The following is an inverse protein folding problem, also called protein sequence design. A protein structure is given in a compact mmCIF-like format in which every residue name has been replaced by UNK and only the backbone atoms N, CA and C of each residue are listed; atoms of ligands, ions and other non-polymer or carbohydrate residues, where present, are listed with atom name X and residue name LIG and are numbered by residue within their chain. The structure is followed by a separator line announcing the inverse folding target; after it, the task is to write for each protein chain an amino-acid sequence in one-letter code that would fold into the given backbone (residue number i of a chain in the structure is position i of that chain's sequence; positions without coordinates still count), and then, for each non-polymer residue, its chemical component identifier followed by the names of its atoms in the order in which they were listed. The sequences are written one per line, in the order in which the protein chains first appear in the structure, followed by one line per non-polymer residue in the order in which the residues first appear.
data_IF_837414358732
#
_entry.id   IF_837414358732
#
_cell.length_a   1.000
_cell.length_b   1.000
_cell.length_c   1.000
_cell.angle_alpha   90.00
_cell.angle_beta   90.00
_cell.angle_gamma   90.00
#
_symmetry.space_group_name_H-M   'P 1'
#
loop_
_entity.id
_entity.type
_entity.pdbx_description
1 polymer ?
#
# COMPACT_ATOMS: atom_id res chain seq x y z
N UNK A 1 16.10 -5.85 78.57
CA UNK A 1 15.15 -6.05 77.78
C UNK A 1 14.66 -4.48 76.87
N UNK A 2 15.01 -4.94 75.09
CA UNK A 2 14.04 -5.32 74.26
C UNK A 2 14.82 -5.73 73.28
N UNK A 3 14.64 -6.97 72.61
CA UNK A 3 14.92 -7.41 71.14
C UNK A 3 14.72 -6.58 70.16
N UNK A 4 15.20 -6.06 69.40
CA UNK A 4 14.51 -5.43 67.75
C UNK A 4 15.15 -6.69 67.24
N UNK A 5 14.17 -6.84 67.07
CA UNK A 5 13.96 -8.60 65.59
C UNK A 5 13.62 -8.15 64.29
N UNK A 6 14.66 -7.70 63.57
CA UNK A 6 14.33 -7.35 62.06
C UNK A 6 13.78 -8.37 60.96
N UNK A 7 12.61 -8.05 61.25
CA UNK A 7 11.38 -8.55 60.37
C UNK A 7 12.29 -8.34 58.79
N UNK A 8 12.70 -9.29 58.68
CA UNK A 8 12.89 -10.48 57.11
C UNK A 8 11.75 -10.17 55.99
N UNK A 9 11.76 -9.37 55.32
CA UNK A 9 10.48 -8.86 54.82
C UNK A 9 10.98 -10.27 53.06
N UNK A 10 10.12 -11.64 53.53
CA UNK A 10 9.87 -12.63 52.18
C UNK A 10 9.02 -12.27 51.49
N UNK A 11 9.28 -11.21 50.70
CA UNK A 11 8.60 -10.99 49.34
C UNK A 11 9.52 -11.62 48.11
N UNK A 12 9.55 -12.80 47.69
CA UNK A 12 9.53 -13.55 46.65
C UNK A 12 8.60 -14.68 46.70
N UNK A 13 7.56 -15.13 46.91
CA UNK A 13 7.47 -15.88 45.29
C UNK A 13 5.79 -15.45 44.03
N UNK A 14 5.22 -14.22 44.16
CA UNK A 14 3.87 -14.19 43.72
C UNK A 14 4.69 -13.30 42.32
N UNK A 15 6.08 -12.91 41.79
CA UNK A 15 6.47 -11.91 40.76
C UNK A 15 6.41 -12.78 39.69
N UNK A 16 6.41 -14.34 40.09
CA UNK A 16 7.22 -15.36 38.62
C UNK A 16 5.78 -15.67 38.31
N UNK A 17 4.60 -15.72 39.02
CA UNK A 17 3.60 -16.29 37.89
C UNK A 17 3.02 -15.32 37.43
N UNK A 18 2.83 -14.42 37.69
CA UNK A 18 2.49 -13.33 36.68
C UNK A 18 3.29 -12.75 35.62
N UNK A 19 4.48 -13.03 35.35
CA UNK A 19 5.38 -13.10 34.75
C UNK A 19 4.67 -13.49 33.17
N UNK A 20 4.84 -15.06 33.39
CA UNK A 20 4.37 -16.59 32.90
C UNK A 20 3.20 -15.81 32.19
N UNK A 21 2.09 -15.40 32.31
CA UNK A 21 1.07 -14.77 32.08
C UNK A 21 0.94 -14.04 30.83
N UNK A 22 2.04 -13.05 31.01
CA UNK A 22 2.20 -11.80 29.83
C UNK A 22 2.75 -12.37 28.76
N UNK A 23 3.62 -13.66 28.28
CA UNK A 23 4.23 -14.08 27.47
C UNK A 23 3.13 -15.30 26.55
N UNK A 24 2.01 -15.28 26.97
CA UNK A 24 1.08 -16.26 26.32
C UNK A 24 -0.04 -15.54 25.69
N UNK A 25 0.26 -14.48 25.15
CA UNK A 25 -1.06 -13.54 24.71
C UNK A 25 -1.14 -14.27 23.09
N UNK A 26 -2.03 -14.91 23.02
CA UNK A 26 -2.53 -15.94 22.06
C UNK A 26 -3.44 -14.29 21.08
N UNK A 27 -2.61 -14.28 19.76
CA UNK A 27 -3.37 -12.63 19.24
C UNK A 27 -4.90 -13.12 19.09
N UNK A 28 -5.35 -12.21 19.80
CA UNK A 28 -6.80 -11.83 19.90
C UNK A 28 -6.86 -12.01 18.16
N UNK A 29 -7.59 -13.00 17.77
CA UNK A 29 -8.56 -13.36 16.35
C UNK A 29 -9.34 -12.00 16.69
N UNK A 30 -9.58 -11.07 15.97
CA UNK A 30 -10.30 -10.02 15.70
C UNK A 30 -11.31 -10.54 14.68
N UNK A 31 -12.10 -11.12 14.76
CA UNK A 31 -13.20 -11.55 13.71
C UNK A 31 -12.79 -11.16 12.48
N UNK A 32 -12.00 -11.40 11.10
CA UNK A 32 -12.15 -11.47 10.26
C UNK A 32 -13.39 -11.13 9.67
N UNK A 33 -14.19 -9.80 9.03
CA UNK A 33 -15.27 -9.95 9.03
C UNK A 33 -15.53 -10.68 7.27
N UNK A 34 -14.78 -11.24 7.02
CA UNK A 34 -14.75 -12.39 5.68
C UNK A 34 -15.03 -13.57 6.01
N UNK A 35 -16.26 -13.93 5.35
CA UNK A 35 -16.68 -15.05 5.54
C UNK A 35 -16.68 -16.26 4.29
N UNK A 36 -15.86 -16.20 3.12
CA UNK A 36 -15.82 -16.62 2.12
C UNK A 36 -14.87 -15.87 0.92
N UNK A 37 -14.15 -16.31 0.32
CA UNK A 37 -13.18 -15.58 -0.97
C UNK A 37 -12.97 -16.68 -1.80
N UNK A 38 -13.03 -16.53 -3.14
CA UNK A 38 -12.31 -16.99 -4.10
C UNK A 38 -11.63 -16.50 -5.16
N UNK A 39 -10.31 -16.99 -5.20
CA UNK A 39 -9.62 -17.83 -4.14
C UNK A 39 -9.37 -17.50 -2.73
N UNK A 40 -9.58 -19.17 -2.08
CA UNK A 40 -10.00 -19.31 -0.80
C UNK A 40 -8.54 -19.04 -0.30
N UNK A 41 -8.14 -18.61 1.44
CA UNK A 41 -6.66 -18.71 1.89
C UNK A 41 -6.44 -20.00 2.37
N UNK A 42 -5.37 -19.90 1.33
CA UNK A 42 -3.93 -20.95 1.17
C UNK A 42 -4.69 -22.01 -0.16
N UNK A 43 -5.68 -21.60 -0.84
CA UNK A 43 -5.97 -22.55 -2.01
C UNK A 43 -5.16 -22.26 -2.97
N UNK A 44 -4.75 -22.96 -3.97
CA UNK A 44 -4.38 -23.19 -4.80
C UNK A 44 -4.91 -23.66 -6.66
N UNK A 45 -5.17 -22.52 -7.10
CA UNK A 45 -5.62 -22.02 -8.35
C UNK A 45 -4.38 -21.58 -9.64
N UNK A 46 -5.39 -22.25 -10.76
CA UNK A 46 -4.26 -21.67 -12.01
C UNK A 46 -3.50 -20.43 -12.18
N UNK A 47 -2.26 -20.45 -12.68
CA UNK A 47 -2.08 -18.99 -13.34
C UNK A 47 -2.99 -18.56 -13.99
N UNK A 48 -2.71 -17.28 -14.34
CA UNK A 48 -3.54 -16.62 -15.65
C UNK A 48 -5.05 -16.07 -14.62
N UNK A 49 -5.78 -17.06 -13.85
CA UNK A 49 -6.94 -16.77 -13.69
C UNK A 49 -7.34 -15.40 -13.13
N UNK A 50 -8.54 -14.59 -13.09
CA UNK A 50 -8.26 -12.92 -13.47
C UNK A 50 -9.81 -12.58 -12.88
N UNK A 51 -10.41 -13.16 -12.05
CA UNK A 51 -11.22 -12.95 -11.33
C UNK A 51 -11.08 -13.39 -9.38
N UNK A 52 -11.67 -12.10 -8.48
CA UNK A 52 -11.52 -12.65 -6.89
C UNK A 52 -12.46 -12.46 -6.66
N UNK A 53 -13.44 -12.87 -5.62
CA UNK A 53 -14.87 -12.87 -5.28
C UNK A 53 -14.38 -12.80 -3.77
N UNK A 54 -14.97 -12.04 -2.75
CA UNK A 54 -14.83 -12.09 -1.58
C UNK A 54 -16.16 -11.51 -1.16
N UNK A 55 -16.67 -12.63 0.10
CA UNK A 55 -17.85 -12.49 0.71
C UNK A 55 -17.85 -11.74 2.48
N UNK A 56 -18.57 -11.37 2.86
CA UNK A 56 -18.42 -10.72 3.97
C UNK A 56 -19.85 -10.57 5.38
N UNK A 57 -20.13 -10.47 5.87
CA UNK A 57 -20.96 -10.16 6.76
C UNK A 57 -22.36 -9.07 6.29
N UNK A 58 -21.56 -8.01 6.08
CA UNK A 58 -22.26 -6.88 5.83
C UNK A 58 -21.28 -5.85 5.44
N UNK A 59 -21.49 -4.87 4.73
CA UNK A 59 -20.91 -3.98 4.33
C UNK A 59 -21.88 -2.49 3.97
N UNK A 60 -21.01 -1.85 4.76
CA UNK A 60 -21.48 -0.35 4.26
C UNK A 60 -22.07 -0.29 3.02
N UNK A 61 -23.37 0.56 2.67
CA UNK A 61 -24.02 0.88 1.75
C UNK A 61 -23.34 2.09 1.16
N UNK A 62 -22.69 2.48 -0.57
CA UNK A 62 -21.87 3.20 -0.74
C UNK A 62 -21.15 3.54 -0.13
N UNK A 63 -20.19 2.66 0.10
CA UNK A 63 -18.85 2.49 0.36
C UNK A 63 -18.20 1.23 -0.30
N UNK A 64 -17.29 1.53 -1.35
CA UNK A 64 -16.45 0.40 -2.15
C UNK A 64 -15.57 -0.26 -1.20
N UNK A 65 -15.68 -1.41 -0.87
CA UNK A 65 -13.99 -1.92 -0.77
C UNK A 65 -12.83 -1.90 -1.23
N UNK A 66 -11.77 -1.77 -0.58
CA UNK A 66 -10.08 -1.97 -1.62
C UNK A 66 -9.89 -3.26 -1.51
N UNK A 67 -9.05 -3.51 -2.76
CA UNK A 67 -8.49 -4.84 -2.87
C UNK A 67 -7.46 -4.44 -3.76
N UNK A 68 -6.51 -4.77 -2.81
CA UNK A 68 -4.74 -4.66 -3.37
C UNK A 68 -4.24 -6.02 -3.50
N UNK A 69 -3.57 -6.48 -4.49
CA UNK A 69 -2.74 -7.81 -4.70
C UNK A 69 -1.35 -7.64 -4.67
N UNK A 70 -0.55 -8.76 -4.47
CA UNK A 70 0.93 -8.81 -4.44
C UNK A 70 1.66 -9.91 -4.82
N UNK A 71 2.17 -9.75 -5.76
CA UNK A 71 2.85 -10.82 -6.37
C UNK A 71 3.81 -11.65 -5.72
N UNK A 72 4.46 -12.92 -6.20
CA UNK A 72 5.33 -13.69 -5.38
C UNK A 72 6.92 -13.04 -5.78
N UNK A 73 7.35 -11.66 -6.81
CA UNK A 73 7.96 -11.10 -6.98
C UNK A 73 8.17 -9.70 -6.24
N UNK A 74 7.40 -9.64 -5.63
CA UNK A 74 7.01 -8.66 -4.43
C UNK A 74 5.83 -7.51 -5.00
N UNK A 75 5.50 -7.61 -6.88
CA UNK A 75 5.15 -6.80 -7.48
C UNK A 75 3.44 -6.48 -7.24
N UNK A 76 2.92 -5.01 -7.55
CA UNK A 76 1.36 -4.99 -7.28
C UNK A 76 1.18 -5.63 -8.78
N UNK A 77 -0.28 -6.12 -8.32
CA UNK A 77 -1.08 -7.39 -9.67
C UNK A 77 -1.89 -5.73 -9.57
N UNK A 78 -2.21 -5.36 -10.78
CA UNK A 78 -3.60 -4.54 -10.91
C UNK A 78 -4.66 -5.44 -10.60
N UNK A 79 -5.65 -4.52 -9.80
CA UNK A 79 -6.73 -4.70 -9.38
C UNK A 79 -7.99 -3.50 -10.16
N UNK A 80 -8.88 -4.71 -10.55
CA UNK A 80 -10.23 -3.16 -11.07
C UNK A 80 -10.86 -2.77 -9.81
N UNK A 81 -11.68 -2.06 -9.78
CA UNK A 81 -12.36 -0.99 -8.87
C UNK A 81 -13.65 -2.51 -8.40
N UNK A 82 -13.82 -2.81 -7.60
CA UNK A 82 -14.35 -3.88 -6.77
C UNK A 82 -16.01 -3.48 -6.89
N UNK A 83 -16.82 -4.54 -7.43
CA UNK A 83 -17.88 -4.09 -7.11
C UNK A 83 -19.01 -5.29 -6.69
N UNK A 84 -19.34 -4.04 -5.24
CA UNK A 84 -20.67 -5.20 -4.62
C UNK A 84 -21.88 -5.47 -5.12
N UNK A 85 -22.10 -6.69 -4.16
CA UNK A 85 -23.71 -7.40 -4.96
C UNK A 85 -24.07 -7.72 -3.70
N UNK A 86 -25.50 -7.20 -3.18
CA UNK A 86 -26.46 -7.31 -2.07
C UNK A 86 -25.64 -7.51 -0.75
N UNK A 87 -24.82 -6.20 -0.75
CA UNK A 87 -24.76 -5.27 0.45
C UNK A 87 -23.27 -6.38 1.39
N UNK A 88 -23.02 -7.44 0.68
CA UNK A 88 -21.85 -8.79 1.35
C UNK A 88 -21.20 -9.42 0.06
N UNK A 89 -21.11 -9.32 -0.89
CA UNK A 89 -20.30 -9.84 -2.08
C UNK A 89 -19.68 -8.80 -2.74
N UNK A 90 -18.27 -8.98 -2.66
CA UNK A 90 -17.49 -8.01 -3.66
C UNK A 90 -16.74 -8.82 -4.65
N UNK A 91 -16.95 -8.66 -5.80
CA UNK A 91 -16.27 -9.44 -7.15
C UNK A 91 -15.13 -8.01 -7.54
N UNK A 92 -13.74 -8.53 -8.01
CA UNK A 92 -13.18 -7.63 -8.60
C UNK A 92 -12.31 -8.11 -9.86
N UNK A 93 -12.26 -7.74 -11.13
CA UNK A 93 -11.37 -8.51 -12.05
C UNK A 93 -9.76 -7.52 -11.79
N UNK A 94 -9.02 -8.92 -12.16
CA UNK A 94 -7.73 -8.43 -11.95
C UNK A 94 -6.72 -8.89 -12.88
N UNK A 95 -5.27 -8.78 -13.04
CA UNK A 95 -4.81 -8.90 -13.60
C UNK A 95 -4.73 -10.39 -14.45
N UNK A 96 -4.11 -11.20 -14.98
CA UNK A 96 -4.06 -12.65 -14.87
C UNK A 96 -2.73 -12.57 -14.25
N UNK A 97 -2.80 -13.65 -13.17
CA UNK A 97 -2.43 -13.62 -12.13
C UNK A 97 -1.01 -14.48 -12.38
N UNK A 98 0.24 -14.43 -12.10
CA UNK A 98 1.56 -14.87 -12.03
C UNK A 98 1.71 -15.98 -10.96
N UNK A 99 2.41 -17.19 -11.52
CA UNK A 99 2.39 -18.58 -10.80
C UNK A 99 3.67 -17.97 -9.78
N UNK A 100 2.88 -18.23 -8.18
CA UNK A 100 3.46 -18.20 -7.54
C UNK A 100 2.68 -17.86 -5.90
N UNK A 101 3.21 -17.13 -4.88
CA UNK A 101 2.48 -17.14 -3.90
C UNK A 101 2.01 -15.62 -3.98
N UNK A 102 0.62 -15.57 -3.76
CA UNK A 102 0.21 -14.22 -3.97
C UNK A 102 -0.14 -13.51 -2.80
N UNK A 103 -0.05 -12.42 -2.47
CA UNK A 103 -0.88 -11.97 -1.02
C UNK A 103 -1.97 -10.87 -1.73
N UNK A 104 -2.69 -11.08 -1.01
CA UNK A 104 -4.47 -10.34 -1.19
C UNK A 104 -4.82 -9.89 0.26
N UNK A 105 -4.59 -8.19 0.20
CA UNK A 105 -5.20 -7.75 0.84
C UNK A 105 -6.08 -6.79 0.73
N UNK A 106 -7.59 -6.66 1.78
CA UNK A 106 -8.66 -5.75 1.67
C UNK A 106 -8.81 -5.01 2.76
N UNK A 107 -9.50 -3.47 2.32
CA UNK A 107 -9.87 -2.64 3.46
C UNK A 107 -11.56 -2.78 3.05
N UNK A 108 -12.47 -2.49 4.27
CA UNK A 108 -13.36 -2.55 4.19
C UNK A 108 -14.48 -1.48 4.63
N UNK A 109 -15.67 -1.02 5.21
CA UNK A 109 -16.24 -0.46 6.37
C UNK A 109 -17.30 -1.67 6.47
N UNK A 110 -17.24 -2.52 7.23
CA UNK A 110 -18.35 -3.22 8.04
C UNK A 110 -19.77 -2.29 8.28
N UNK A 111 -20.91 -3.20 8.28
CA UNK A 111 -22.30 -2.72 8.14
C UNK A 111 -22.57 -1.99 9.56
N UNK A 112 -21.58 -1.93 10.24
CA UNK A 112 -21.61 -0.96 11.62
C UNK A 112 -20.67 0.15 11.83
N UNK A 113 -20.46 0.54 10.42
CA UNK A 113 -19.23 1.32 10.26
C UNK A 113 -18.06 0.74 10.98
N UNK A 114 -17.73 0.07 11.10
CA UNK A 114 -16.29 -0.37 11.77
C UNK A 114 -15.46 -0.85 10.05
N UNK A 115 -14.19 -0.27 9.99
CA UNK A 115 -13.17 -0.55 9.17
C UNK A 115 -12.30 -1.19 9.96
N UNK A 116 -12.13 -2.17 8.89
CA UNK A 116 -11.39 -3.02 8.82
C UNK A 116 -9.82 -3.56 7.54
N UNK A 117 -9.17 -3.64 8.00
CA UNK A 117 -7.92 -4.10 7.45
C UNK A 117 -7.39 -5.60 7.24
N UNK A 118 -7.45 -6.77 6.57
CA UNK A 118 -6.95 -7.81 6.72
C UNK A 118 -6.55 -8.25 5.04
N UNK A 119 -5.38 -9.23 5.75
CA UNK A 119 -4.79 -10.45 4.55
C UNK A 119 -4.93 -11.79 4.75
N UNK A 120 -4.65 -12.45 3.42
CA UNK A 120 -4.28 -13.37 3.30
C UNK A 120 -3.61 -13.84 2.17
N UNK A 121 -3.08 -15.23 2.15
CA UNK A 121 -2.27 -15.69 0.68
C UNK A 121 -2.78 -16.90 0.41
N UNK A 122 -2.86 -17.09 -1.14
CA UNK A 122 -3.08 -18.58 -2.01
C UNK A 122 -2.23 -18.40 -3.16
N UNK A 123 -1.95 -19.87 -3.89
CA UNK A 123 -1.01 -19.77 -4.79
C UNK A 123 -1.45 -19.84 -5.92
N UNK A 124 -0.71 -19.10 -6.89
CA UNK A 124 -1.20 -19.60 -8.71
C UNK A 124 -0.31 -20.27 -9.18
N UNK A 125 -0.50 -21.72 -9.70
CA UNK A 125 0.64 -23.07 -9.80
C UNK A 125 0.39 -22.63 -11.00
N UNK A 126 1.26 -22.73 -12.21
CA UNK A 126 1.69 -23.17 -12.93
C UNK A 126 1.35 -24.20 -14.37
N UNK A 127 0.66 -24.33 -15.26
CA UNK A 127 0.16 -25.35 -15.51
C UNK A 127 -1.19 -25.80 -15.14
N UNK A 128 -1.52 -25.64 -14.01
CA UNK A 128 -2.78 -25.63 -13.79
C UNK A 128 -3.77 -25.13 -14.89
N UNK A 129 -5.06 -25.20 -14.86
CA UNK A 129 -6.66 -24.37 -15.77
C UNK A 129 -6.77 -23.16 -14.12
N UNK A 130 -6.84 -22.11 -15.29
CA UNK A 130 -7.31 -20.84 -14.30
C UNK A 130 -8.68 -21.22 -14.17
N UNK A 131 -9.34 -20.71 -12.79
CA UNK A 131 -9.87 -20.84 -12.05
C UNK A 131 -11.13 -20.00 -13.16
N UNK A 132 -12.59 -20.89 -12.91
CA UNK A 132 -13.57 -20.49 -13.72
C UNK A 132 -13.60 -18.88 -12.78
N UNK A 133 -14.38 -18.04 -13.43
CA UNK A 133 -15.37 -16.88 -12.90
C UNK A 133 -16.64 -17.30 -11.56
N UNK A 134 -15.95 -17.03 -10.42
CA UNK A 134 -17.26 -17.54 -9.41
C UNK A 134 -18.44 -16.80 -9.69
N UNK A 135 -19.75 -17.87 -10.07
CA UNK A 135 -20.94 -17.82 -10.28
C UNK A 135 -21.95 -16.21 -9.73
N UNK A 136 -21.56 -16.07 -8.55
CA UNK A 136 -21.90 -14.81 -7.75
C UNK A 136 -21.08 -13.55 -8.81
N UNK A 137 -20.07 -13.60 -9.92
CA UNK A 137 -20.07 -12.20 -10.24
C UNK A 137 -19.66 -12.77 -11.96
N UNK A 138 -20.50 -13.69 -12.15
CA UNK A 138 -20.20 -14.19 -13.65
C UNK A 138 -21.42 -13.29 -14.56
N UNK A 139 -21.66 -12.55 -13.67
CA UNK A 139 -23.20 -11.48 -14.35
C UNK A 139 -22.90 -10.22 -14.66
N UNK A 140 -21.73 -9.85 -13.42
CA UNK A 140 -21.39 -8.54 -13.24
C UNK A 140 -20.48 -7.94 -14.32
N UNK A 141 -20.60 -6.92 -14.66
CA UNK A 141 -19.72 -6.08 -15.56
C UNK A 141 -18.39 -5.56 -14.75
N UNK A 142 -17.69 -5.95 -14.62
CA UNK A 142 -16.73 -5.71 -13.61
C UNK A 142 -15.58 -5.23 -14.36
N UNK A 143 -15.20 -3.40 -13.91
CA UNK A 143 -13.98 -2.66 -14.33
C UNK A 143 -12.92 -3.11 -14.32
N UNK A 144 -12.09 -2.93 -15.82
CA UNK A 144 -10.96 -4.04 -16.15
C UNK A 144 -9.98 -3.41 -15.13
N UNK A 145 -8.97 -4.25 -14.70
CA UNK A 145 -7.35 -3.16 -13.90
C UNK A 145 -6.81 -2.23 -14.81
N UNK A 146 -6.55 -1.09 -13.60
CA UNK A 146 -5.93 -0.41 -14.44
C UNK A 146 -4.16 -1.02 -14.77
N UNK A 147 -3.72 -1.35 -15.63
CA UNK A 147 -2.97 -1.47 -16.22
C UNK A 147 -1.54 -0.37 -16.02
N UNK A 148 -1.62 0.40 -15.61
CA UNK A 148 -0.64 1.31 -15.44
C UNK A 148 -0.15 1.65 -16.34
N UNK A 149 -0.52 1.60 -17.80
CA UNK A 149 0.04 2.44 -19.09
C UNK A 149 0.19 3.73 -18.69
N UNK A 150 0.72 4.34 -17.95
CA UNK A 150 1.22 5.96 -17.92
C UNK A 150 1.96 6.00 -19.13
N UNK A 151 1.35 6.20 -20.23
CA UNK A 151 2.76 6.18 -21.21
C UNK A 151 2.75 8.14 -21.32
N UNK A 152 2.98 8.49 -20.07
CA UNK A 152 3.14 9.64 -19.83
C UNK A 152 4.03 9.93 -18.39
N UNK A 153 5.38 9.84 -18.97
CA UNK A 153 6.58 9.84 -18.24
C UNK A 153 6.18 11.71 -18.84
N UNK A 154 6.15 12.55 -17.56
CA UNK A 154 6.54 13.71 -17.50
C UNK A 154 5.70 14.59 -17.96
N UNK A 155 4.13 14.33 -18.76
CA UNK A 155 3.35 15.04 -19.48
C UNK A 155 3.38 15.09 -20.96
N UNK A 156 4.22 14.48 -21.65
CA UNK A 156 4.31 14.59 -22.88
C UNK A 156 4.62 12.88 -23.35
N UNK A 157 3.38 12.82 -23.98
CA UNK A 157 3.05 11.63 -25.04
C UNK A 157 4.11 11.27 -26.08
N UNK A 158 4.21 9.90 -25.72
CA UNK A 158 5.94 9.33 -26.90
C UNK A 158 5.96 10.07 -28.30
N UNK A 159 4.65 10.29 -28.89
CA UNK A 159 5.32 11.07 -29.99
C UNK A 159 5.78 12.48 -30.09
N UNK A 160 6.04 12.99 -28.80
CA UNK A 160 6.85 14.62 -28.66
C UNK A 160 8.00 14.38 -28.24
N UNK A 161 8.35 13.26 -27.49
CA UNK A 161 9.92 13.13 -26.82
C UNK A 161 11.39 13.05 -28.02
N UNK A 162 11.46 13.04 -29.13
CA UNK A 162 12.66 13.22 -29.53
C UNK A 162 12.30 14.95 -30.41
N UNK A 163 11.89 15.77 -29.78
CA UNK A 163 12.56 16.81 -30.38
C UNK A 163 12.66 18.07 -29.20
N UNK A 164 13.06 17.69 -27.64
CA UNK A 164 13.18 18.49 -26.97
C UNK A 164 14.72 18.07 -26.17
N UNK A 165 15.60 17.76 -27.25
CA UNK A 165 17.23 17.33 -26.64
C UNK A 165 17.63 18.96 -27.13
N UNK A 166 17.65 19.88 -27.34
CA UNK A 166 17.75 21.21 -27.51
C UNK A 166 17.84 22.44 -27.23
N UNK A 167 17.50 22.19 -26.06
CA UNK A 167 16.99 23.50 -25.43
C UNK A 167 17.09 23.65 -23.83
N UNK A 168 18.56 22.89 -23.28
CA UNK A 168 18.45 22.43 -21.84
C UNK A 168 20.37 22.77 -21.53
N UNK A 169 20.71 23.67 -21.72
CA UNK A 169 22.25 23.63 -21.93
C UNK A 169 22.34 25.00 -21.66
N UNK A 170 21.89 26.01 -21.38
CA UNK A 170 22.04 27.68 -21.55
C UNK A 170 21.89 28.42 -20.32
N UNK A 171 21.66 27.44 -19.09
CA UNK A 171 21.07 28.56 -18.10
C UNK A 171 21.73 28.21 -17.16
N UNK A 172 23.02 27.39 -16.87
CA UNK A 172 23.44 27.29 -15.59
C UNK A 172 25.22 28.13 -15.27
N UNK A 173 25.45 29.10 -16.18
CA UNK A 173 26.83 29.77 -16.65
C UNK A 173 26.31 31.45 -15.63
N UNK A 174 25.39 32.02 -15.71
CA UNK A 174 25.23 33.25 -15.72
C UNK A 174 25.07 33.78 -14.08
N UNK A 175 25.16 33.41 -12.76
CA UNK A 175 23.99 33.76 -11.68
C UNK A 175 25.43 34.05 -10.74
N UNK A 176 26.89 33.98 -11.13
CA UNK A 176 27.88 33.95 -10.01
C UNK A 176 28.66 35.03 -9.78
N UNK A 177 28.93 36.05 -10.99
CA UNK A 177 29.80 36.96 -11.08
C UNK A 177 30.05 38.47 -11.12
N UNK A 178 28.65 38.62 -10.62
CA UNK A 178 28.30 40.02 -10.68
C UNK A 178 27.66 40.93 -9.24
N UNK A 179 28.53 40.47 -8.15
CA UNK A 179 28.50 40.90 -6.69
C UNK A 179 29.98 41.57 -6.21
N UNK A 180 30.91 41.81 -6.70
CA UNK A 180 32.49 42.20 -6.28
C UNK A 180 33.07 43.51 -7.42
N UNK A 181 32.18 43.97 -8.14
CA UNK A 181 33.27 45.57 -8.55
C UNK A 181 32.36 47.20 -8.25
N UNK A 182 31.61 46.84 -7.42
CA UNK A 182 31.10 48.49 -7.01
C UNK A 182 31.77 49.47 -6.63
N UNK A 183 32.37 49.04 -5.36
CA UNK A 183 32.80 49.85 -3.84
C UNK A 183 33.77 50.34 -4.01
N UNK A 184 34.71 50.28 -5.31
CA UNK A 184 36.48 50.81 -4.52
C UNK A 184 36.70 52.18 -6.13
N UNK A 185 36.08 52.80 -6.30
CA UNK A 185 36.03 54.19 -7.16
C UNK A 185 34.59 55.43 -6.94
N UNK A 186 34.78 55.41 -5.53
CA UNK A 186 34.09 56.76 -5.11
C UNK A 186 34.83 57.27 -3.98
N UNK A 187 35.95 57.12 -3.75
CA UNK A 187 37.20 58.00 -3.38
C UNK A 187 37.99 58.29 -3.81
N UNK A 188 38.33 59.02 -4.72
CA UNK A 188 39.61 60.35 -5.26
C UNK A 188 38.27 60.83 -6.34
N UNK A 189 38.20 62.47 -5.03
CA UNK A 189 37.77 63.48 -5.47
C UNK A 189 38.77 64.24 -4.91
N UNK A 190 39.63 64.58 -5.71
CA UNK A 190 40.08 65.48 -5.31
C UNK A 190 41.73 65.67 -6.27
N UNK A 191 42.14 66.77 -6.92
CA UNK A 191 43.01 67.24 -7.85
C UNK A 191 42.50 67.10 -9.20
N UNK A 192 41.45 67.92 -9.38
CA UNK A 192 41.99 68.84 -10.51
C UNK A 192 40.38 69.84 -10.84
N UNK A 193 40.31 70.87 -10.10
CA UNK A 193 39.35 72.05 -9.80
C UNK A 193 40.14 73.40 -9.96
N UNK A 194 41.10 73.48 -10.98
CA UNK A 194 41.40 75.74 -10.99
C UNK A 194 40.45 75.86 -12.22
N UNK A 195 40.38 77.17 -11.73
CA UNK A 195 39.33 77.99 -12.80
C UNK A 195 38.22 78.58 -11.29
#
# INVERSE_FOLDING_TARGET
MRRLRLLKATAAPLGWAGVLLLLCGTPAYAHTGLKDAAPAPGAKVGAGTSVVRLTFNNLTVGIAPKINMVGPDGEAIPVGQPVVTDTTTACAAVSPLPAGIITLTYSITAGDGDAQTNSFQFEAVDGTKPADTPSLCAHLSLPAPDTGTSDTFLGIGRTTGVTVLAGGAAVVAGGGFLTVRGLRRRRVLEESGTG
#
